data_IF_657270470967
#
_entry.id   IF_657270470967
#
_cell.length_a   1.000
_cell.length_b   1.000
_cell.length_c   1.000
_cell.angle_alpha   90.00
_cell.angle_beta   90.00
_cell.angle_gamma   90.00
#
_symmetry.space_group_name_H-M   'P 1'
#
loop_
_entity.id
_entity.type
_entity.pdbx_description
1 polymer ?
#
# COMPACT_ATOMS: atom_id res chain seq x y z
N UNK A 1 -6.93 28.40 39.11
CA UNK A 1 -6.01 27.37 38.79
C UNK A 1 -6.79 26.59 37.74
N UNK A 2 -6.32 26.42 36.17
CA UNK A 2 -7.15 25.82 35.00
C UNK A 2 -6.71 24.17 35.22
N UNK A 3 -7.73 23.61 35.79
CA UNK A 3 -7.27 21.70 35.68
C UNK A 3 -7.08 21.29 34.36
N UNK A 4 -6.22 20.51 33.50
CA UNK A 4 -5.77 20.22 32.59
C UNK A 4 -6.95 19.09 32.05
N UNK A 5 -7.27 19.16 30.79
CA UNK A 5 -8.91 18.28 30.21
C UNK A 5 -7.13 17.37 29.78
N UNK A 6 -8.27 15.89 29.97
CA UNK A 6 -7.23 14.94 29.57
C UNK A 6 -7.87 14.21 28.42
N UNK A 7 -6.82 14.53 27.27
CA UNK A 7 -6.55 13.83 25.94
C UNK A 7 -7.22 12.53 25.94
N UNK A 8 -8.06 12.42 25.32
CA UNK A 8 -8.96 11.22 24.58
C UNK A 8 -8.01 10.22 23.90
N UNK A 9 -6.96 10.03 24.06
CA UNK A 9 -6.09 9.13 23.54
C UNK A 9 -7.22 7.99 23.04
N UNK A 10 -7.49 7.99 21.75
CA UNK A 10 -7.88 7.20 20.92
C UNK A 10 -7.22 5.27 20.81
N UNK A 11 -8.31 4.83 21.74
CA UNK A 11 -7.49 3.36 22.09
C UNK A 11 -7.68 2.71 20.91
N UNK A 12 -6.96 2.85 19.39
CA UNK A 12 -7.56 2.02 18.24
C UNK A 12 -6.84 0.44 18.54
N UNK A 13 -7.63 0.09 18.39
CA UNK A 13 -7.30 -1.65 18.67
C UNK A 13 -6.31 -2.08 17.88
N UNK A 14 -5.45 -2.58 17.74
CA UNK A 14 -3.83 -3.34 16.48
C UNK A 14 -4.24 -3.74 15.64
N UNK A 15 -5.87 -4.32 15.63
CA UNK A 15 -6.39 -4.75 14.49
C UNK A 15 -6.80 -3.65 13.79
N UNK A 16 -8.14 -2.70 14.52
CA UNK A 16 -8.29 -1.56 13.24
C UNK A 16 -6.77 -0.40 12.83
N UNK A 17 -6.01 -0.76 13.27
CA UNK A 17 -4.55 0.00 12.99
C UNK A 17 -4.48 -1.04 11.46
N UNK A 18 -4.20 -2.51 11.82
CA UNK A 18 -4.09 -3.20 11.10
C UNK A 18 -5.01 -2.91 9.59
N UNK A 19 -6.20 -3.32 9.98
CA UNK A 19 -6.97 -3.12 9.01
C UNK A 19 -6.91 -1.64 8.15
N UNK A 20 -6.66 -0.11 8.58
CA UNK A 20 -6.13 0.73 8.00
C UNK A 20 -5.04 0.86 7.07
N UNK A 21 -3.98 0.01 7.18
CA UNK A 21 -2.67 0.15 6.83
C UNK A 21 -2.78 -0.55 5.74
N UNK A 22 -3.54 -2.21 5.27
CA UNK A 22 -3.89 -2.72 4.74
C UNK A 22 -4.87 -2.27 3.53
N UNK A 23 -5.66 -1.18 4.03
CA UNK A 23 -6.68 -0.13 3.47
C UNK A 23 -5.59 0.87 2.60
N UNK A 24 -4.56 1.16 2.89
CA UNK A 24 -3.40 1.94 2.47
C UNK A 24 -2.42 1.51 1.52
N UNK A 25 -2.31 0.47 1.95
CA UNK A 25 -1.36 -0.65 0.93
C UNK A 25 -2.01 -0.66 -0.52
N UNK A 26 -3.58 -1.43 -0.08
CA UNK A 26 -4.63 -1.71 -1.65
C UNK A 26 -4.18 -0.44 -2.50
N UNK A 27 -4.34 0.61 -2.08
CA UNK A 27 -4.74 2.27 -2.72
C UNK A 27 -3.22 2.71 -3.36
N UNK A 28 -2.35 2.23 -2.63
CA UNK A 28 -0.69 2.47 -2.92
C UNK A 28 -0.52 1.56 -4.35
N UNK A 29 -0.90 0.55 -4.11
CA UNK A 29 -0.92 -0.19 -5.56
C UNK A 29 -1.44 -0.18 -6.62
N UNK A 30 -3.11 0.61 -6.10
CA UNK A 30 -3.96 0.96 -7.47
C UNK A 30 -3.21 2.27 -7.77
N UNK A 31 -3.21 2.85 -7.37
CA UNK A 31 -1.52 4.10 -7.78
C UNK A 31 -0.62 3.78 -8.76
N UNK A 32 -0.01 2.77 -7.78
CA UNK A 32 1.56 2.66 -8.88
C UNK A 32 1.03 1.99 -10.07
N UNK A 33 -0.10 1.03 -10.30
CA UNK A 33 -0.46 0.41 -11.64
C UNK A 33 -1.28 1.44 -12.36
N UNK A 34 -1.68 2.45 -11.86
CA UNK A 34 -1.74 3.30 -12.88
C UNK A 34 -0.91 4.23 -13.58
N UNK A 35 -0.14 4.94 -12.57
CA UNK A 35 1.06 5.52 -12.55
C UNK A 35 2.20 4.91 -14.16
N UNK A 36 2.37 3.72 -13.61
CA UNK A 36 3.02 3.09 -14.27
C UNK A 36 2.50 2.70 -15.82
N UNK A 37 0.96 2.40 -16.03
CA UNK A 37 0.38 2.77 -17.41
C UNK A 37 0.36 3.57 -18.01
N UNK A 38 0.52 4.59 -17.27
CA UNK A 38 1.18 6.02 -18.02
C UNK A 38 2.16 6.20 -18.33
N UNK A 39 3.17 5.74 -17.68
CA UNK A 39 4.64 5.80 -18.12
C UNK A 39 5.08 5.70 -19.85
N UNK A 40 5.70 6.72 -20.56
CA UNK A 40 6.15 6.36 -21.93
C UNK A 40 6.85 4.94 -21.99
N UNK A 41 6.64 4.38 -23.03
CA UNK A 41 7.32 3.14 -23.26
C UNK A 41 9.27 3.22 -23.47
N UNK A 42 9.71 4.43 -23.56
CA UNK A 42 10.95 5.09 -23.61
C UNK A 42 11.51 4.89 -21.81
N UNK A 43 10.81 5.42 -21.39
CA UNK A 43 11.52 5.42 -20.13
C UNK A 43 12.17 4.28 -18.97
N UNK A 44 13.07 3.85 -18.58
CA UNK A 44 13.25 3.38 -17.69
C UNK A 44 12.46 3.13 -16.56
N UNK A 45 12.28 1.72 -16.21
CA UNK A 45 11.52 1.81 -14.53
C UNK A 45 12.70 0.79 -13.92
N UNK A 46 12.44 0.95 -12.84
CA UNK A 46 13.43 0.19 -11.50
C UNK A 46 12.80 0.24 -10.42
N UNK A 47 12.87 -1.18 -9.78
CA UNK A 47 12.85 -1.93 -8.57
C UNK A 47 13.55 -1.83 -7.40
N UNK A 48 12.85 -1.08 -6.33
CA UNK A 48 13.70 -1.19 -5.21
C UNK A 48 13.19 -2.44 -4.48
N UNK A 49 14.44 -3.12 -4.07
CA UNK A 49 14.74 -3.76 -3.30
C UNK A 49 15.76 -3.98 -2.25
N UNK A 50 15.52 -3.26 -0.58
CA UNK A 50 16.21 -2.30 0.24
C UNK A 50 16.78 -1.67 -0.14
N UNK A 51 18.41 -1.19 -0.66
CA UNK A 51 19.29 -0.09 -1.04
C UNK A 51 19.27 -0.59 -2.59
N UNK A 52 19.25 -1.51 -3.34
CA UNK A 52 19.64 -1.77 -4.51
C UNK A 52 18.55 -1.16 -5.31
N UNK A 53 18.63 -1.03 -6.26
CA UNK A 53 17.46 -0.82 -7.82
C UNK A 53 17.91 -1.58 -8.93
N UNK A 54 16.75 -2.73 -9.33
CA UNK A 54 16.81 -3.63 -10.43
C UNK A 54 16.11 -2.67 -11.46
N UNK A 55 16.83 -2.70 -12.35
CA UNK A 55 16.29 -2.30 -14.05
C UNK A 55 15.07 -3.17 -14.18
N UNK A 56 13.82 -3.03 -14.71
CA UNK A 56 12.63 -3.69 -15.42
C UNK A 56 12.27 -2.82 -16.12
N UNK A 57 10.80 -3.66 -17.30
CA UNK A 57 10.11 -3.41 -18.00
C UNK A 57 8.71 -2.56 -16.98
N UNK A 58 7.92 -1.54 -17.59
CA UNK A 58 6.50 -1.28 -17.18
C UNK A 58 5.45 -2.94 -17.43
N UNK A 59 6.05 -3.32 -18.13
CA UNK A 59 5.02 -4.60 -18.15
C UNK A 59 5.06 -5.66 -16.85
N UNK A 60 6.49 -5.58 -16.70
CA UNK A 60 6.74 -6.30 -15.19
C UNK A 60 6.59 -5.99 -13.96
N UNK A 61 6.90 -4.69 -14.18
CA UNK A 61 6.27 -3.68 -13.11
C UNK A 61 5.12 -3.83 -12.65
N UNK A 62 4.10 -3.59 -13.89
CA UNK A 62 2.39 -3.76 -13.67
C UNK A 62 2.23 -4.85 -13.10
N UNK A 63 2.31 -6.26 -13.74
CA UNK A 63 2.03 -7.20 -13.09
C UNK A 63 2.59 -7.75 -11.98
N UNK A 64 3.42 -7.18 -11.35
CA UNK A 64 4.21 -7.29 -10.42
C UNK A 64 3.03 -6.67 -9.28
N UNK A 65 2.72 -5.27 -9.43
CA UNK A 65 2.58 -4.70 -8.54
C UNK A 65 0.38 -4.93 -8.36
N UNK A 66 -0.01 -5.61 -9.18
CA UNK A 66 -1.41 -6.25 -9.87
C UNK A 66 -1.71 -7.15 -8.78
N UNK A 67 -0.40 -8.43 -8.81
CA UNK A 67 -0.52 -9.71 -7.97
C UNK A 67 -0.29 -8.81 -6.26
N UNK A 68 0.50 -8.14 -6.44
CA UNK A 68 0.69 -7.63 -4.77
C UNK A 68 -0.36 -6.79 -4.40
N UNK A 69 -1.47 -6.04 -5.29
CA UNK A 69 -2.77 -5.13 -4.90
C UNK A 69 -3.88 -6.86 -4.80
N UNK A 70 -4.01 -7.72 -5.75
CA UNK A 70 -4.99 -9.43 -5.24
C UNK A 70 -4.40 -9.66 -3.85
N UNK A 71 -3.20 -10.09 -3.33
CA UNK A 71 -2.95 -10.34 -2.05
C UNK A 71 -3.30 -9.46 -1.46
N UNK A 72 -3.29 -7.94 -1.90
CA UNK A 72 -4.11 -7.39 -0.06
C UNK A 72 -5.46 -7.49 0.00
N UNK A 73 -5.61 -7.20 -1.37
CA UNK A 73 -7.27 -7.61 -1.24
C UNK A 73 -7.78 -8.71 -0.55
N UNK A 74 -7.22 -9.70 -1.15
CA UNK A 74 -7.44 -11.06 -0.47
C UNK A 74 -7.36 -10.99 1.16
N UNK A 75 -5.91 -10.69 1.74
CA UNK A 75 -5.80 -10.14 2.82
C UNK A 75 -7.02 -9.25 3.61
N UNK A 76 -7.70 -8.19 3.09
CA UNK A 76 -8.76 -7.39 3.60
C UNK A 76 -9.77 -7.86 3.75
N UNK A 77 -10.35 -9.00 2.70
CA UNK A 77 -11.53 -9.78 2.75
C UNK A 77 -11.52 -10.67 3.96
N UNK A 78 -10.28 -11.13 4.40
CA UNK A 78 -10.36 -12.29 5.39
C UNK A 78 -10.44 -11.63 6.54
N UNK A 79 -9.95 -10.13 6.89
CA UNK A 79 -9.92 -9.41 8.13
C UNK A 79 -11.71 -8.72 7.90
N UNK A 80 -12.50 -8.49 7.10
CA UNK A 80 -13.68 -7.83 7.44
C UNK A 80 -14.31 -9.38 7.55
N UNK A 81 -14.43 -10.44 6.79
CA UNK A 81 -15.35 -11.71 7.03
C UNK A 81 -15.41 -12.65 8.45
N UNK A 82 -14.18 -12.19 9.47
CA UNK A 82 -14.36 -12.55 11.10
C UNK A 82 -15.59 -11.36 11.75
#
# INVERSE_FOLDING_TARGET
MASPTPATASSSSPAADSHRELLKLVKSHEVAIAELNNISASRAVYKRNGNLFFRTSAQKATSYEQKQLEMAKAKLQKLTSS
#
